data_IF_587361542238
#
_entry.id   IF_587361542238
#
_cell.length_a   1.000
_cell.length_b   1.000
_cell.length_c   1.000
_cell.angle_alpha   90.00
_cell.angle_beta   90.00
_cell.angle_gamma   90.00
#
_symmetry.space_group_name_H-M   'P 1'
#
loop_
_entity.id
_entity.type
_entity.pdbx_description
1 polymer ?
#
# COMPACT_ATOMS: atom_id res chain seq x y z
N UNK A 1 7.48 -16.28 15.49
CA UNK A 1 6.59 -16.46 14.34
C UNK A 1 6.30 -15.31 14.30
N UNK A 2 6.63 -14.39 12.90
CA UNK A 2 6.57 -13.26 12.93
C UNK A 2 4.98 -12.68 12.27
N UNK A 3 4.23 -11.43 13.12
CA UNK A 3 2.90 -10.82 12.08
C UNK A 3 2.99 -10.15 11.68
N UNK A 4 3.28 -9.68 10.41
CA UNK A 4 3.12 -8.48 9.45
C UNK A 4 1.23 -7.45 9.39
N UNK A 5 1.52 -6.66 10.69
CA UNK A 5 0.13 -6.27 10.72
C UNK A 5 0.02 -4.64 9.13
N UNK A 6 -0.64 -5.19 8.55
CA UNK A 6 -0.72 -3.83 7.30
C UNK A 6 -2.01 -3.18 7.69
N UNK A 7 -1.29 -1.90 7.74
CA UNK A 7 -2.41 -0.35 7.67
C UNK A 7 -2.01 0.17 6.32
N UNK A 8 -3.73 0.75 5.83
CA UNK A 8 -3.33 1.18 4.44
C UNK A 8 -4.98 1.73 3.82
N UNK A 9 -4.68 1.74 2.59
CA UNK A 9 -6.23 1.87 1.64
C UNK A 9 -6.68 0.83 1.13
N UNK A 10 -7.44 0.70 0.06
CA UNK A 10 -7.69 0.59 -1.00
C UNK A 10 -6.80 -0.39 -1.75
N UNK A 11 -6.09 0.20 -2.06
CA UNK A 11 -4.53 -0.47 -2.90
C UNK A 11 -4.13 -1.93 -1.91
N UNK A 12 -4.64 -1.26 -0.75
CA UNK A 12 -4.12 -2.93 0.45
C UNK A 12 -5.12 -4.05 0.78
N UNK A 13 -6.18 -3.36 0.76
CA UNK A 13 -7.39 -4.21 1.47
C UNK A 13 -7.30 -5.33 0.82
N UNK A 14 -7.89 -6.42 1.68
CA UNK A 14 -8.62 -7.61 0.93
C UNK A 14 -10.08 -7.42 0.84
N UNK A 15 -10.36 -7.67 -0.66
CA UNK A 15 -11.25 -7.62 -0.92
C UNK A 15 -12.12 -9.13 -1.46
N UNK A 16 -13.44 -8.94 -1.34
CA UNK A 16 -14.42 -10.27 -1.38
C UNK A 16 -14.92 -10.55 -2.97
N UNK A 17 -15.60 -11.30 -2.69
CA UNK A 17 -16.71 -11.78 -4.18
C UNK A 17 -17.30 -10.55 -4.69
N UNK A 18 -17.50 -9.63 -3.61
CA UNK A 18 -18.76 -8.46 -4.14
C UNK A 18 -18.22 -7.31 -4.90
N UNK A 19 -16.53 -6.94 -4.50
CA UNK A 19 -16.09 -6.12 -5.21
C UNK A 19 -15.01 -6.85 -6.58
N UNK A 20 -14.92 -8.52 -7.32
CA UNK A 20 -14.03 -9.14 -7.27
C UNK A 20 -14.59 -8.42 -9.09
N UNK A 21 -13.61 -8.33 -9.96
CA UNK A 21 -11.94 -8.98 -9.91
C UNK A 21 -11.21 -7.67 -9.05
N UNK A 22 -11.41 -6.68 -7.95
CA UNK A 22 -10.54 -5.94 -7.34
C UNK A 22 -10.14 -6.63 -6.02
N UNK A 23 -8.20 -6.45 -6.16
CA UNK A 23 -7.65 -7.33 -5.71
C UNK A 23 -6.45 -6.22 -4.75
N UNK A 24 -6.45 -6.36 -3.45
CA UNK A 24 -5.40 -5.03 -2.87
C UNK A 24 -3.91 -6.29 -3.01
N UNK A 25 -2.59 -5.29 -2.72
CA UNK A 25 -1.61 -5.57 -2.33
C UNK A 25 -1.21 -6.47 -1.11
N UNK A 26 -1.92 -6.27 -0.44
CA UNK A 26 -1.74 -7.21 0.93
C UNK A 26 -2.77 -8.23 0.92
N UNK A 27 -3.31 -8.78 -0.06
CA UNK A 27 -4.43 -10.13 -0.36
C UNK A 27 -3.13 -11.13 -0.70
N UNK A 28 -2.49 -10.75 -1.49
CA UNK A 28 -1.64 -11.78 -2.38
C UNK A 28 -0.22 -11.58 -1.59
N UNK A 29 0.37 -10.64 -1.00
CA UNK A 29 1.58 -11.02 -0.10
C UNK A 29 2.52 -12.09 0.17
N UNK A 30 1.53 -13.07 0.94
CA UNK A 30 1.28 -14.73 1.25
C UNK A 30 2.25 -15.29 0.15
N UNK A 31 2.04 -14.81 -1.27
CA UNK A 31 2.54 -15.36 -2.23
C UNK A 31 4.09 -15.33 -2.50
N UNK A 32 5.09 -14.46 -1.70
CA UNK A 32 6.05 -14.05 -1.27
C UNK A 32 7.08 -14.55 -0.08
N UNK A 33 5.91 -14.79 1.33
CA UNK A 33 6.34 -14.94 2.66
C UNK A 33 6.61 -16.33 2.71
N UNK A 34 7.74 -16.24 3.55
CA UNK A 34 7.79 -17.81 4.30
C UNK A 34 6.09 -18.33 5.14
N UNK A 35 6.35 -19.91 5.22
CA UNK A 35 4.68 -20.30 5.54
C UNK A 35 4.58 -19.85 7.05
N UNK A 36 5.38 -19.65 7.72
CA UNK A 36 5.48 -19.10 9.25
C UNK A 36 5.01 -17.65 9.24
N UNK A 37 5.09 -16.91 8.53
CA UNK A 37 4.82 -15.29 8.35
C UNK A 37 3.32 -15.19 8.04
N UNK A 38 2.21 -14.28 8.90
CA UNK A 38 1.43 -14.05 8.71
C UNK A 38 1.00 -12.72 8.38
N UNK A 39 0.27 -12.61 7.97
CA UNK A 39 -0.25 -10.80 7.34
C UNK A 39 -1.54 -10.77 7.74
N UNK A 40 -1.77 -9.36 9.20
CA UNK A 40 -2.73 -9.21 9.37
C UNK A 40 -3.47 -8.27 8.57
N UNK A 41 -4.20 -8.39 7.47
CA UNK A 41 -4.27 -6.97 6.59
C UNK A 41 -5.56 -6.51 7.55
N UNK A 42 -5.38 -5.35 7.84
CA UNK A 42 -6.27 -4.23 8.05
C UNK A 42 -6.64 -2.88 7.66
N UNK A 43 -6.22 -2.94 6.49
CA UNK A 43 -6.16 -1.73 5.49
C UNK A 43 -7.81 -2.05 5.15
N UNK A 44 -8.33 -0.71 4.94
CA UNK A 44 -9.78 -0.02 4.43
C UNK A 44 -9.37 0.72 3.47
N UNK A 45 -10.85 0.10 2.35
CA UNK A 45 -11.21 1.16 1.60
C UNK A 45 -11.41 2.38 1.94
N UNK A 46 -11.01 3.42 1.12
CA UNK A 46 -11.20 5.18 1.82
C UNK A 46 -10.89 5.59 2.28
N UNK A 47 -9.76 5.08 3.67
CA UNK A 47 -9.30 5.49 4.50
C UNK A 47 -7.83 6.31 4.41
N UNK A 48 -7.68 7.40 4.71
CA UNK A 48 -6.45 8.01 4.88
C UNK A 48 -6.09 7.98 6.10
N UNK A 49 -4.61 8.30 6.76
CA UNK A 49 -4.00 8.33 7.69
C UNK A 49 -5.26 8.72 8.74
N UNK A 50 -5.38 10.07 8.41
CA UNK A 50 -6.68 10.65 9.52
C UNK A 50 -7.51 10.04 9.77
N UNK A 51 -8.64 9.21 8.70
CA UNK A 51 -10.11 8.61 9.12
C UNK A 51 -9.55 7.53 9.53
N UNK A 52 -8.12 6.49 9.83
CA UNK A 52 -7.88 5.26 9.94
C UNK A 52 -8.08 5.87 11.37
N UNK A 53 -6.84 6.53 11.95
CA UNK A 53 -7.06 7.35 13.64
C UNK A 53 -8.34 7.18 14.17
N UNK A 54 -9.31 8.29 13.40
CA UNK A 54 -10.28 8.90 14.02
C UNK A 54 -10.92 7.54 14.15
N UNK A 55 -11.07 6.85 13.18
CA UNK A 55 -12.25 5.94 13.35
C UNK A 55 -11.49 4.87 13.84
N UNK A 56 -10.71 4.97 15.08
CA UNK A 56 -9.99 4.03 15.97
C UNK A 56 -9.39 2.48 15.71
N UNK A 57 -9.20 2.21 14.26
CA UNK A 57 -8.76 1.62 13.68
C UNK A 57 -6.95 1.06 14.21
N UNK A 58 -6.71 2.17 14.72
CA UNK A 58 -5.09 1.29 15.03
C UNK A 58 -5.34 0.77 16.43
N UNK A 59 -6.36 1.02 17.18
CA UNK A 59 -6.47 0.50 18.72
C UNK A 59 -6.44 -1.13 18.29
N UNK A 60 -7.07 -1.69 17.99
CA UNK A 60 -7.08 -3.25 17.87
C UNK A 60 -5.58 -3.79 17.51
N UNK A 61 -5.48 -3.41 16.38
CA UNK A 61 -3.71 -3.48 16.30
C UNK A 61 -2.78 -3.37 17.71
N UNK A 62 -2.96 -1.94 18.27
CA UNK A 62 -2.09 -1.92 19.05
C UNK A 62 -1.94 -2.98 20.49
N UNK A 63 -2.98 -3.39 20.49
CA UNK A 63 -4.13 -4.67 21.43
C UNK A 63 -3.35 -6.05 21.00
N UNK A 64 -2.70 -6.04 19.81
CA UNK A 64 -2.28 -7.19 19.58
C UNK A 64 -0.64 -7.36 19.03
N UNK A 65 -0.52 -6.61 18.61
CA UNK A 65 1.07 -6.15 17.89
C UNK A 65 2.34 -6.89 19.43
N UNK A 66 2.84 -7.15 19.34
CA UNK A 66 4.10 -7.78 20.12
C UNK A 66 5.58 -7.79 19.12
N UNK A 67 6.49 -7.23 20.24
CA UNK A 67 8.09 -7.46 20.17
C UNK A 67 8.13 -8.79 19.24
N UNK A 68 9.16 -8.16 17.93
CA UNK A 68 9.22 -9.15 16.42
C UNK A 68 7.84 -8.85 15.53
N UNK A 69 7.22 -8.48 15.70
CA UNK A 69 5.77 -8.61 14.56
C UNK A 69 6.93 -7.19 14.02
N UNK A 70 5.55 -6.68 12.59
CA UNK A 70 5.75 -5.48 11.77
C UNK A 70 4.77 -4.91 11.45
N UNK A 71 4.85 -3.58 11.35
CA UNK A 71 3.58 -3.03 11.36
C UNK A 71 4.30 -2.21 9.45
N UNK A 72 3.83 -2.62 8.88
CA UNK A 72 3.31 -1.91 7.37
C UNK A 72 2.43 -0.99 7.34
N UNK A 73 3.06 0.45 6.84
CA UNK A 73 2.32 1.58 6.93
C UNK A 73 2.05 2.02 5.12
N UNK A 74 1.00 2.16 4.75
CA UNK A 74 0.60 2.30 3.22
C UNK A 74 -0.49 3.70 3.21
N UNK A 75 -0.31 4.66 3.39
CA UNK A 75 -1.48 5.35 2.79
C UNK A 75 -0.98 6.96 2.11
N UNK A 76 -1.88 7.63 1.30
CA UNK A 76 -1.43 8.43 0.40
C UNK A 76 -2.68 9.04 -0.01
N UNK A 77 -3.29 7.89 -1.06
CA UNK A 77 -4.66 8.11 -1.84
C UNK A 77 -5.81 8.67 -1.32
N UNK A 78 -6.08 8.90 -0.13
CA UNK A 78 -7.35 9.86 0.57
C UNK A 78 -6.56 10.84 1.47
N UNK A 79 -5.58 10.64 1.35
CA UNK A 79 -5.01 12.04 2.24
C UNK A 79 -4.78 13.03 1.50
N UNK A 80 -4.71 13.00 0.31
CA UNK A 80 -5.12 14.00 -1.05
C UNK A 80 -6.11 14.92 -1.00
N UNK A 81 -7.01 14.35 -0.76
CA UNK A 81 -8.91 14.70 -0.96
C UNK A 81 -9.07 16.15 -0.47
N UNK A 82 -8.37 16.54 -0.68
CA UNK A 82 -8.45 18.15 -0.35
C UNK A 82 -10.03 18.33 -0.35
N UNK A 83 -10.89 18.12 -0.78
CA UNK A 83 -12.73 18.04 -0.86
C UNK A 83 -13.04 17.48 -0.12
N UNK A 84 -12.60 16.50 0.59
CA UNK A 84 -13.14 16.13 2.18
C UNK A 84 -12.43 15.67 2.86
N UNK A 85 -12.94 16.63 3.98
CA UNK A 85 -12.17 17.35 5.12
C UNK A 85 -11.90 16.03 6.23
N UNK A 86 -12.57 14.95 6.16
CA UNK A 86 -12.41 13.28 7.14
C UNK A 86 -11.33 12.53 6.72
N UNK A 87 -10.75 13.18 5.50
CA UNK A 87 -9.82 12.16 4.55
C UNK A 87 -8.90 13.25 4.58
N UNK A 88 -8.78 14.65 4.28
CA UNK A 88 -7.95 14.99 3.76
C UNK A 88 -6.72 15.55 4.99
N UNK A 89 -5.86 15.26 4.58
CA UNK A 89 -4.15 15.95 5.93
C UNK A 89 -3.67 16.73 4.85
N UNK A 90 -2.90 17.85 5.90
CA UNK A 90 -1.70 18.54 5.06
C UNK A 90 -0.32 17.49 4.66
N UNK A 91 0.08 17.47 3.62
CA UNK A 91 1.58 16.33 3.50
C UNK A 91 2.51 17.02 4.51
N UNK A 92 2.69 18.38 5.09
CA UNK A 92 3.88 18.77 5.68
C UNK A 92 3.62 18.78 6.89
N UNK A 93 2.61 18.79 7.37
CA UNK A 93 1.89 19.08 9.10
C UNK A 93 1.19 17.80 9.37
N UNK A 94 -0.29 17.41 9.15
CA UNK A 94 -1.14 16.02 9.80
C UNK A 94 -0.80 15.19 9.07
N UNK A 95 -0.08 14.69 7.73
CA UNK A 95 -0.07 13.90 7.09
C UNK A 95 1.36 12.78 8.22
N UNK A 96 2.46 13.97 8.48
CA UNK A 96 3.64 13.48 8.69
C UNK A 96 3.20 13.52 10.39
N UNK A 97 2.11 13.84 10.89
CA UNK A 97 1.85 13.70 12.67
C UNK A 97 1.20 12.51 12.30
N UNK A 98 0.68 12.15 11.67
CA UNK A 98 -0.19 10.97 11.52
C UNK A 98 0.45 9.57 11.59
N UNK A 99 1.54 9.48 10.45
CA UNK A 99 2.46 8.92 10.61
C UNK A 99 3.67 8.57 11.72
N UNK A 100 3.46 9.82 12.38
CA UNK A 100 4.60 9.32 13.47
C UNK A 100 3.72 8.65 14.56
N UNK A 101 2.20 8.84 14.87
CA UNK A 101 1.77 8.01 15.80
C UNK A 101 1.81 6.08 15.32
N UNK A 102 1.50 5.76 14.21
CA UNK A 102 1.53 4.24 13.51
C UNK A 102 3.03 3.89 13.92
N UNK A 103 3.79 4.58 13.81
CA UNK A 103 5.63 4.24 14.16
C UNK A 103 5.67 4.21 15.43
N UNK A 104 5.02 5.23 16.77
CA UNK A 104 5.15 5.41 18.06
C UNK A 104 4.37 4.08 18.71
N UNK A 105 3.25 3.61 17.98
CA UNK A 105 1.99 2.49 18.22
C UNK A 105 3.29 1.10 18.00
N UNK A 106 3.84 1.11 17.07
CA UNK A 106 4.35 0.07 16.73
C UNK A 106 5.58 0.02 17.96
N UNK A 107 6.28 0.75 17.54
CA UNK A 107 7.72 0.97 18.57
C UNK A 107 7.45 0.64 20.36
N UNK A 108 6.59 1.02 20.85
CA UNK A 108 5.83 0.88 22.03
C UNK A 108 5.99 -0.22 22.58
N UNK A 109 5.36 -1.46 21.38
CA UNK A 109 5.20 -2.35 21.51
C UNK A 109 6.28 -3.15 21.26
N UNK A 110 7.62 -3.10 20.91
CA UNK A 110 8.72 -3.72 20.23
C UNK A 110 8.50 -4.02 18.90
N UNK A 111 7.63 -3.79 18.11
CA UNK A 111 7.20 -3.64 16.50
C UNK A 111 8.07 -2.90 15.80
N UNK A 112 8.45 -3.70 14.44
CA UNK A 112 9.26 -2.98 13.43
C UNK A 112 7.94 -2.52 12.57
N UNK A 113 8.00 -0.71 12.82
CA UNK A 113 7.13 0.24 11.47
C UNK A 113 7.90 0.18 10.43
N UNK A 114 7.24 0.00 9.21
CA UNK A 114 7.67 -0.07 7.66
C UNK A 114 7.00 0.50 6.99
N UNK A 115 7.63 1.70 6.80
CA UNK A 115 7.01 2.22 5.28
C UNK A 115 7.05 1.68 3.83
N UNK A 116 5.91 1.83 3.39
CA UNK A 116 5.42 1.95 1.91
C UNK A 116 4.79 3.31 1.24
N UNK A 117 5.73 3.78 0.67
CA UNK A 117 4.82 5.05 -0.53
C UNK A 117 3.86 4.60 -0.97
N UNK A 118 2.63 5.45 -0.89
CA UNK A 118 0.87 4.96 -2.00
C UNK A 118 1.97 4.63 -3.25
N UNK A 119 1.40 3.43 -3.99
CA UNK A 119 1.33 3.25 -5.30
C UNK A 119 0.49 4.27 -5.88
N UNK A 120 1.67 4.33 -7.29
CA UNK A 120 0.88 5.29 -8.47
C UNK A 120 -0.22 4.92 -9.21
N UNK A 121 -0.75 5.82 -9.46
CA UNK A 121 -1.74 5.56 -10.44
C UNK A 121 -1.56 5.30 -11.94
N UNK A 122 -2.39 4.51 -12.27
CA UNK A 122 -1.92 4.29 -13.99
C UNK A 122 -2.40 5.68 -14.59
N UNK A 123 -1.29 6.55 -14.67
CA UNK A 123 -1.43 8.05 -15.48
C UNK A 123 -0.74 8.45 -16.62
N UNK A 124 -0.60 7.21 -17.71
CA UNK A 124 -0.35 7.61 -18.84
C UNK A 124 -0.86 8.74 -20.01
N UNK A 125 0.31 9.26 -19.98
CA UNK A 125 -0.58 10.19 -21.07
C UNK A 125 -0.63 9.89 -22.33
N UNK A 126 0.73 9.00 -23.01
CA UNK A 126 0.72 8.51 -24.13
C UNK A 126 0.96 6.82 -24.07
N UNK A 127 1.26 6.18 -25.22
CA UNK A 127 1.51 4.90 -24.73
C UNK A 127 3.01 4.48 -24.39
N UNK A 128 3.42 5.61 -23.82
CA UNK A 128 5.06 5.52 -23.25
C UNK A 128 5.63 6.12 -22.35
N UNK A 129 4.74 7.10 -22.06
CA UNK A 129 4.99 8.09 -21.21
C UNK A 129 4.11 8.29 -19.75
N UNK A 130 4.46 8.24 -18.58
CA UNK A 130 3.41 8.69 -17.43
C UNK A 130 4.05 9.96 -17.16
N UNK A 131 2.66 10.26 -16.99
CA UNK A 131 2.32 12.08 -16.55
C UNK A 131 3.56 12.14 -15.05
N UNK A 132 3.70 13.22 -14.44
CA UNK A 132 4.20 13.52 -13.63
C UNK A 132 4.14 13.03 -11.90
N UNK A 133 3.08 12.44 -12.25
CA UNK A 133 2.43 11.59 -11.02
C UNK A 133 1.28 12.26 -10.34
N UNK A 134 0.84 11.62 -9.74
CA UNK A 134 -0.17 12.12 -8.00
C UNK A 134 0.54 11.79 -7.35
N UNK A 135 0.68 11.86 -6.09
CA UNK A 135 0.88 11.56 -4.56
C UNK A 135 2.18 12.37 -4.11
N UNK A 136 2.69 13.06 -5.18
CA UNK A 136 4.43 13.60 -4.94
C UNK A 136 4.48 14.06 -3.88
N UNK A 137 3.78 15.35 -3.24
CA UNK A 137 4.09 15.64 -1.96
C UNK A 137 3.80 15.22 -0.83
N UNK A 138 2.76 13.64 -1.07
CA UNK A 138 2.61 12.57 0.54
C UNK A 138 3.95 11.73 0.14
N UNK A 139 4.77 10.91 -1.23
CA UNK A 139 6.06 10.69 -0.89
C UNK A 139 6.90 11.05 -0.51
N UNK A 140 6.67 12.64 -0.63
CA UNK A 140 8.35 13.27 -0.07
C UNK A 140 7.87 13.51 0.98
N UNK A 141 6.55 13.41 1.81
CA UNK A 141 6.51 13.53 3.47
C UNK A 141 6.40 12.37 4.06
N UNK A 142 5.97 11.53 3.14
CA UNK A 142 6.54 9.97 3.92
C UNK A 142 7.78 9.64 3.88
N UNK A 143 9.01 9.71 2.70
CA UNK A 143 10.25 9.83 2.71
C UNK A 143 11.16 10.94 3.93
N UNK A 144 10.88 11.94 3.85
CA UNK A 144 11.01 13.14 4.79
C UNK A 144 10.63 12.35 6.91
N UNK A 145 9.64 12.23 6.94
CA UNK A 145 9.00 11.42 7.88
C UNK A 145 10.00 9.91 7.91
N UNK A 146 10.58 9.31 7.30
CA UNK A 146 11.15 8.06 7.31
C UNK A 146 12.63 8.17 7.71
N UNK A 147 13.54 9.42 7.55
CA UNK A 147 14.35 10.06 7.61
C UNK A 147 14.60 10.66 8.94
N UNK A 148 13.35 11.30 9.30
CA UNK A 148 13.14 12.03 10.34
C UNK A 148 13.01 11.17 12.00
N UNK A 149 12.46 9.99 11.77
CA UNK A 149 12.43 9.04 12.92
C UNK A 149 12.98 7.79 12.48
N UNK A 150 13.73 7.83 11.30
CA UNK A 150 14.67 6.66 11.04
C UNK A 150 13.83 4.83 10.96
N UNK A 151 12.75 5.08 10.22
CA UNK A 151 12.03 4.28 9.92
C UNK A 151 12.14 3.44 8.60
N UNK A 152 12.60 2.65 8.17
CA UNK A 152 12.60 1.97 6.93
C UNK A 152 11.52 2.09 5.52
N UNK A 153 12.01 2.21 4.66
CA UNK A 153 10.85 2.49 3.51
C UNK A 153 11.08 1.87 2.32
N UNK A 154 10.05 1.58 1.82
CA UNK A 154 10.07 1.02 0.45
C UNK A 154 9.21 2.07 -0.60
N UNK A 155 9.98 2.94 -1.64
CA UNK A 155 9.62 3.59 -2.36
C UNK A 155 8.58 2.74 -3.64
N UNK A 156 7.81 2.52 -3.26
CA UNK A 156 6.83 1.42 -4.08
C UNK A 156 6.11 2.81 -5.40
N UNK A 157 6.27 4.21 -5.26
CA UNK A 157 5.66 4.62 -5.83
C UNK A 157 6.69 5.05 -6.86
N UNK A 158 8.20 5.13 -6.69
CA UNK A 158 9.32 4.93 -7.87
C UNK A 158 9.62 3.48 -8.46
N UNK A 159 9.00 2.58 -7.63
CA UNK A 159 9.30 0.99 -8.13
C UNK A 159 7.94 0.78 -8.91
N UNK A 160 6.36 1.16 -8.56
CA UNK A 160 5.70 0.89 -9.28
C UNK A 160 5.69 1.64 -11.20
N UNK A 161 5.83 2.82 -11.01
CA UNK A 161 6.40 3.80 -12.16
C UNK A 161 7.21 3.10 -12.86
N UNK A 162 8.14 2.34 -12.34
CA UNK A 162 9.32 1.72 -13.54
C UNK A 162 9.23 0.42 -13.82
N UNK A 163 7.46 -0.31 -13.30
CA UNK A 163 7.09 -1.55 -13.85
C UNK A 163 5.83 -1.01 -14.81
N UNK A 164 5.35 0.07 -14.46
CA UNK A 164 3.82 0.52 -15.55
C UNK A 164 5.02 0.92 -16.85
N UNK A 165 5.99 2.08 -16.62
CA UNK A 165 6.94 2.37 -18.16
C UNK A 165 7.31 0.63 -18.70
N UNK A 166 8.00 -0.29 -18.24
CA UNK A 166 8.41 -1.42 -18.55
C UNK A 166 7.41 -1.64 -18.99
N UNK A 167 6.36 -2.47 -18.90
CA UNK A 167 4.78 -3.05 -19.36
C UNK A 167 3.94 -1.76 -20.42
N UNK A 168 4.61 -0.91 -20.61
CA UNK A 168 3.88 -0.04 -21.35
C UNK A 168 2.13 0.22 -20.83
N UNK A 169 1.43 1.41 -21.64
CA UNK A 169 -0.14 1.66 -21.38
C UNK A 169 -1.03 0.46 -21.44
N UNK A 170 -1.05 -0.23 -22.33
CA UNK A 170 -1.91 -1.48 -22.85
C UNK A 170 -1.56 -2.67 -22.03
N UNK A 171 -0.54 -2.98 -21.34
CA UNK A 171 -0.45 -4.04 -20.78
C UNK A 171 -0.84 -3.61 -19.39
N UNK A 172 -0.70 -2.54 -19.02
CA UNK A 172 -0.96 -2.09 -17.53
C UNK A 172 -2.84 -1.80 -17.13
N UNK A 173 -3.69 -2.08 -18.24
CA UNK A 173 -4.97 -2.19 -18.04
C UNK A 173 -5.48 -3.70 -17.46
N UNK A 174 -4.64 -4.40 -17.81
CA UNK A 174 -4.27 -6.26 -17.07
C UNK A 174 -4.14 -5.87 -15.42
N UNK A 175 -3.55 -4.98 -15.06
CA UNK A 175 -3.08 -5.20 -13.28
C UNK A 175 -4.43 -3.88 -12.79
N UNK A 176 -4.87 -2.91 -13.50
CA UNK A 176 -5.73 -1.80 -13.15
C UNK A 176 -7.11 -2.33 -13.36
N UNK A 177 -8.13 -1.88 -12.86
CA UNK A 177 -9.63 -1.73 -13.18
C UNK A 177 -9.89 -1.70 -13.94
N UNK A 178 -9.56 -2.02 -15.27
CA UNK A 178 -10.02 -1.90 -16.51
C UNK A 178 -11.11 -2.84 -17.01
N UNK A 179 -12.53 -2.70 -16.45
CA UNK A 179 -13.29 -4.23 -17.09
C UNK A 179 -14.39 -3.77 -18.01
N UNK A 180 -14.78 -4.74 -19.14
CA UNK A 180 -15.54 -4.39 -20.14
C UNK A 180 -16.37 -4.84 -19.87
N UNK A 181 -17.96 -4.40 -20.09
CA UNK A 181 -19.01 -4.40 -19.93
C UNK A 181 -19.58 -5.55 -20.17
N UNK A 182 -20.26 -6.35 -19.41
CA UNK A 182 -21.17 -7.67 -19.16
C UNK A 182 -20.68 -8.51 -18.72
N UNK A 183 -19.43 -8.56 -18.28
CA UNK A 183 -18.46 -9.41 -17.64
C UNK A 183 -18.68 -9.81 -15.98
N UNK A 184 -18.73 -8.56 -15.64
CA UNK A 184 -18.20 -8.62 -13.95
C UNK A 184 -19.96 -8.26 -13.27
N UNK A 185 -19.76 -9.42 -12.61
CA UNK A 185 -21.49 -8.93 -12.17
C UNK A 185 -21.25 -7.61 -10.69
N UNK A 186 -20.06 -7.32 -10.53
CA UNK A 186 -19.90 -5.92 -9.52
C UNK A 186 -20.06 -4.81 -10.94
N UNK A 187 -19.57 -4.66 -11.94
CA UNK A 187 -19.16 -3.65 -12.98
C UNK A 187 -20.26 -3.86 -14.11
N UNK A 188 -21.27 -4.71 -14.19
CA UNK A 188 -22.43 -4.66 -15.23
C UNK A 188 -21.99 -3.65 -16.20
N UNK A 189 -21.85 -2.72 -15.93
CA UNK A 189 -21.58 -1.17 -16.99
C UNK A 189 -19.77 -1.31 -17.46
N UNK A 190 -19.30 -1.89 -17.05
CA UNK A 190 -17.73 -1.84 -17.36
C UNK A 190 -17.20 -1.25 -15.83
N UNK A 191 -15.85 -0.84 -16.03
CA UNK A 191 -15.56 0.42 -15.29
C UNK A 191 -13.84 0.89 -16.03
N UNK A 192 -13.54 1.98 -16.15
CA UNK A 192 -12.05 2.25 -16.44
C UNK A 192 -11.43 2.94 -14.88
N UNK A 193 -10.81 2.48 -13.99
CA UNK A 193 -10.02 2.83 -12.83
C UNK A 193 -8.83 2.67 -13.08
N UNK A 194 -8.00 4.01 -12.88
CA UNK A 194 -6.32 3.60 -12.79
C UNK A 194 -5.80 3.90 -11.05
N UNK A 195 -6.79 3.42 -10.31
CA UNK A 195 -5.94 3.49 -8.90
C UNK A 195 -6.46 1.87 -8.46
N UNK A 196 -7.61 1.27 -8.49
CA UNK A 196 -7.31 -0.02 -7.92
C UNK A 196 -6.81 -0.90 -9.01
N UNK A 197 -6.53 -2.24 -8.37
CA UNK A 197 -5.71 -3.43 -8.70
C UNK A 197 -6.64 -4.67 -9.31
N UNK A 198 -6.54 -4.99 -10.29
CA UNK A 198 -6.79 -6.30 -10.56
C UNK A 198 -5.54 -7.68 -10.20
N UNK A 199 -5.95 -8.77 -9.67
CA UNK A 199 -5.13 -9.82 -9.17
C UNK A 199 -3.55 -9.69 -9.76
N UNK A 200 -3.12 -9.56 -10.87
CA UNK A 200 -2.02 -9.01 -11.69
C UNK A 200 -1.24 -8.14 -11.29
N UNK A 201 -1.79 -7.12 -11.19
CA UNK A 201 -1.58 -5.67 -10.60
C UNK A 201 -0.61 -5.88 -9.00
N UNK A 202 -2.05 -6.54 -8.10
CA UNK A 202 -1.30 -7.12 -6.98
C UNK A 202 -0.21 -7.65 -6.76
N UNK A 203 -0.12 -8.82 -7.50
CA UNK A 203 0.95 -9.95 -7.28
C UNK A 203 2.14 -8.72 -7.90
N UNK A 204 2.14 -7.89 -9.26
CA UNK A 204 3.38 -7.23 -9.54
C UNK A 204 3.77 -6.32 -8.67
N UNK A 205 2.96 -5.32 -7.86
CA UNK A 205 3.69 -4.49 -7.00
C UNK A 205 3.65 -5.07 -5.22
N UNK A 206 3.35 -6.59 -5.18
CA UNK A 206 3.63 -7.28 -4.21
C UNK A 206 5.18 -7.72 -4.29
N UNK A 207 5.34 -8.14 -5.30
CA UNK A 207 6.79 -8.49 -5.95
C UNK A 207 7.97 -7.61 -5.44
N UNK A 208 7.27 -6.22 -6.20
CA UNK A 208 8.11 -5.02 -6.15
C UNK A 208 8.19 -4.64 -3.98
N UNK A 209 7.54 -4.59 -3.34
CA UNK A 209 7.79 -4.41 -1.70
C UNK A 209 8.80 -5.46 -1.76
N UNK A 210 8.35 -6.82 -2.01
CA UNK A 210 9.27 -8.19 -1.59
C UNK A 210 10.37 -7.63 -1.81
N UNK A 211 10.92 -7.12 -2.69
CA UNK A 211 12.43 -7.03 -3.91
C UNK A 211 12.91 -5.56 -2.55
N UNK A 212 11.67 -4.85 -2.43
CA UNK A 212 12.84 -3.90 -1.01
C UNK A 212 12.69 -4.54 -0.06
N UNK A 213 12.07 -5.09 0.60
CA UNK A 213 12.34 -5.24 1.94
C UNK A 213 13.04 -6.77 1.69
N UNK A 214 13.96 -7.21 0.93
CA UNK A 214 14.92 -7.86 1.02
C UNK A 214 16.04 -7.33 0.71
N UNK A 215 16.15 -6.63 0.25
CA UNK A 215 17.28 -5.35 -0.56
C UNK A 215 17.70 -4.42 1.11
N UNK A 216 16.55 -4.44 1.98
CA UNK A 216 17.23 -4.22 3.25
C UNK A 216 17.57 -4.99 4.14
N UNK A 217 17.86 -6.22 4.12
CA UNK A 217 18.19 -7.14 4.51
C UNK A 217 17.79 -7.72 5.94
N UNK A 218 18.17 -8.57 6.62
CA UNK A 218 18.56 -8.90 7.97
C UNK A 218 16.92 -9.11 8.13
N UNK A 219 16.41 -8.76 9.53
CA UNK A 219 15.07 -9.39 10.00
C UNK A 219 13.77 -8.89 8.80
N UNK A 220 14.19 -7.75 7.55
CA UNK A 220 13.36 -7.66 6.25
C UNK A 220 13.26 -8.67 5.56
N UNK A 221 14.97 -9.19 5.31
CA UNK A 221 14.81 -9.88 4.27
C UNK A 221 14.58 -11.57 5.00
N UNK A 222 14.50 -11.98 6.13
CA UNK A 222 13.95 -13.24 6.79
C UNK A 222 12.58 -13.60 6.41
N UNK A 223 12.09 -12.58 6.08
CA UNK A 223 10.08 -12.83 6.09
C UNK A 223 10.19 -13.70 4.77
N UNK A 224 10.89 -13.62 3.72
CA UNK A 224 10.85 -14.07 2.60
C UNK A 224 11.45 -15.95 2.38
N UNK A 225 10.55 -16.38 1.38
CA UNK A 225 11.81 -17.37 0.66
C UNK A 225 12.58 -16.69 0.09
N UNK A 226 13.62 -17.85 0.13
CA UNK A 226 14.72 -17.67 -0.74
C UNK A 226 14.37 -17.71 -2.28
N UNK A 227 14.43 -16.97 -3.15
CA UNK A 227 14.33 -17.51 -4.68
C UNK A 227 15.96 -17.49 -5.14
N UNK A 228 16.11 -18.97 -5.37
CA UNK A 228 17.53 -19.29 -6.07
C UNK A 228 16.82 -18.78 -7.49
#
# INVERSE_FOLDING_TARGET
MATIFWVGDSTVQYNDILTFPQTGIGQVMNLFLKPEVRVENHAKNGRSTKSFIDESRLTPIYDKITAGDFLFIQFGHNDEKKNDPQRYTDPHSDYMVNLEKFVNAARNKGAWPVFITPLERRCFIDEEHLDIGEHTDYVAAMKQTAENLNVPLIDLYSMSRAEMRKAGAEKTKEWYMHLPAGVYPSHMDGLTDNTHLKYMGAVVYAGCIARGLKELGGIYSDLFVSWE
#
